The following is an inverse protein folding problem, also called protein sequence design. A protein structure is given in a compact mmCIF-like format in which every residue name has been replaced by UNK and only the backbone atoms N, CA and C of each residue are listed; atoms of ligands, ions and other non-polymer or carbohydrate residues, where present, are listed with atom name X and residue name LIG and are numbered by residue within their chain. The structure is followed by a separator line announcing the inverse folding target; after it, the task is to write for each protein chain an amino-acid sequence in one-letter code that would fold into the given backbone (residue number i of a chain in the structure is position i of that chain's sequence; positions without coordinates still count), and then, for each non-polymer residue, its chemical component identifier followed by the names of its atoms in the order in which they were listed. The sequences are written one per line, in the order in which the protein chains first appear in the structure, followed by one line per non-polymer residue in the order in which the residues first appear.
data_IF_390129468965
#
_entry.id   IF_390129468965
#
_cell.length_a   1.000
_cell.length_b   1.000
_cell.length_c   1.000
_cell.angle_alpha   90.00
_cell.angle_beta   90.00
_cell.angle_gamma   90.00
#
_symmetry.space_group_name_H-M   'P 1'
#
loop_
_entity.id
_entity.type
_entity.pdbx_description
1 polymer ?
#
# COMPACT_ATOMS: atom_id res chain seq x y z
N UNK A 1 7.04 2.01 25.11
CA UNK A 1 7.50 1.64 23.29
C UNK A 1 7.65 2.91 22.71
N UNK A 2 8.93 3.52 22.62
CA UNK A 2 9.20 4.89 21.55
C UNK A 2 9.43 3.81 20.09
N UNK A 3 8.07 4.45 19.34
CA UNK A 3 8.36 4.53 17.27
C UNK A 3 8.66 5.82 16.96
N UNK A 4 9.50 5.38 15.65
CA UNK A 4 9.30 6.23 14.78
C UNK A 4 8.07 6.40 14.04
N UNK A 5 7.36 7.22 13.86
CA UNK A 5 6.29 7.80 13.35
C UNK A 5 6.49 8.15 11.96
N UNK A 6 6.29 8.05 10.52
CA UNK A 6 6.48 8.44 9.07
C UNK A 6 5.39 8.67 8.56
N UNK A 7 4.51 8.71 9.31
CA UNK A 7 2.63 8.25 8.77
C UNK A 7 1.97 9.93 9.33
N UNK A 8 1.01 10.57 9.08
CA UNK A 8 -0.35 10.54 9.89
C UNK A 8 -1.33 10.45 10.08
N UNK A 9 -1.46 9.69 11.29
CA UNK A 9 -2.19 8.91 12.18
C UNK A 9 -3.46 9.40 12.63
N UNK A 10 -4.64 9.14 12.16
CA UNK A 10 -6.20 9.25 12.46
C UNK A 10 -5.89 9.24 13.80
N UNK A 11 -6.48 10.21 14.70
CA UNK A 11 -6.49 10.88 16.36
C UNK A 11 -8.16 11.07 16.73
N UNK A 12 -8.59 10.57 17.32
CA UNK A 12 -9.95 11.25 18.16
C UNK A 12 -10.04 12.97 18.70
N UNK A 13 -8.85 12.59 19.50
CA UNK A 13 -8.59 13.53 20.31
C UNK A 13 -7.25 14.36 20.57
N UNK A 14 -6.55 15.32 20.61
CA UNK A 14 -5.28 15.85 20.69
C UNK A 14 -5.49 17.04 21.98
N UNK A 15 -4.41 16.62 23.00
CA UNK A 15 -4.26 17.04 24.08
C UNK A 15 -2.87 17.20 25.06
N UNK A 16 -2.99 18.42 25.61
CA UNK A 16 -1.38 19.41 25.68
C UNK A 16 -0.94 18.41 27.21
N UNK A 17 -0.04 17.95 27.32
CA UNK A 17 0.79 17.16 28.91
C UNK A 17 1.17 17.94 29.78
N UNK A 18 0.51 18.83 30.66
CA UNK A 18 1.95 19.57 31.52
C UNK A 18 1.94 18.91 32.33
N UNK A 19 2.94 18.98 33.23
CA UNK A 19 3.48 18.58 35.42
C UNK A 19 2.36 19.50 36.07
N UNK A 20 1.33 18.80 36.51
CA UNK A 20 0.71 19.18 37.84
C UNK A 20 1.79 18.64 39.27
N UNK A 21 1.35 19.61 40.29
CA UNK A 21 1.89 19.39 41.49
C UNK A 21 1.23 18.44 41.94
N UNK A 22 1.50 17.15 42.44
CA UNK A 22 1.00 16.71 43.62
C UNK A 22 1.44 16.32 44.85
N UNK A 23 0.26 17.21 45.59
CA UNK A 23 0.82 17.56 47.15
C UNK A 23 0.48 16.36 47.94
N UNK A 24 1.15 15.72 48.47
CA UNK A 24 0.78 14.82 49.36
C UNK A 24 -0.48 15.87 50.03
N UNK A 25 -1.70 14.87 50.17
CA UNK A 25 -2.44 15.71 51.08
C UNK A 25 -2.35 15.17 52.47
N UNK A 26 -2.02 16.25 53.55
CA UNK A 26 -2.94 16.41 54.29
C UNK A 26 -3.36 17.82 54.39
N UNK A 27 -5.11 17.93 54.28
CA UNK A 27 -5.74 19.44 54.22
C UNK A 27 -5.44 20.15 55.63
N UNK A 28 -5.05 20.80 55.18
CA UNK A 28 -5.13 22.36 56.40
C UNK A 28 -5.33 23.20 55.73
N UNK A 29 -6.74 23.92 56.11
CA UNK A 29 -7.90 24.99 55.83
C UNK A 29 -6.66 26.22 55.57
N UNK A 30 -7.01 27.03 54.88
CA UNK A 30 -6.91 28.89 55.03
C UNK A 30 -5.62 29.31 54.56
N UNK A 31 -5.00 29.41 53.70
CA UNK A 31 -5.10 30.98 53.88
C UNK A 31 -4.66 32.03 52.04
N UNK A 32 -4.95 32.40 52.23
CA UNK A 32 -4.53 33.57 50.41
C UNK A 32 -3.65 34.14 51.34
N UNK A 33 -2.55 33.51 49.76
CA UNK A 33 -1.38 34.69 49.80
C UNK A 33 -1.17 34.48 48.48
N UNK A 34 -0.81 34.89 47.80
CA UNK A 34 -0.15 35.13 46.45
C UNK A 34 0.75 34.14 46.24
N UNK A 35 1.15 32.77 45.53
CA UNK A 35 1.90 32.84 45.47
C UNK A 35 3.34 33.18 43.92
N UNK A 36 3.66 34.18 44.18
CA UNK A 36 4.96 34.02 43.54
C UNK A 36 5.31 32.82 43.16
N UNK A 37 5.64 32.46 41.80
CA UNK A 37 6.06 31.13 41.24
C UNK A 37 7.51 30.73 41.49
N UNK A 38 7.53 30.23 42.75
CA UNK A 38 8.44 29.64 42.86
C UNK A 38 9.97 29.25 41.86
N UNK A 39 10.27 30.21 41.89
CA UNK A 39 12.00 29.91 41.49
C UNK A 39 12.70 28.71 41.29
N UNK A 40 12.38 28.01 42.66
CA UNK A 40 13.46 26.43 42.82
C UNK A 40 12.72 25.46 41.46
N UNK A 41 10.74 25.31 41.51
CA UNK A 41 10.61 24.36 40.39
C UNK A 41 11.22 23.98 39.38
N UNK A 42 11.74 25.11 38.26
CA UNK A 42 12.71 25.29 37.34
C UNK A 42 14.03 24.45 37.26
N UNK A 43 14.51 24.18 38.37
CA UNK A 43 15.63 23.90 38.50
C UNK A 43 15.36 21.96 39.03
N UNK A 44 14.60 21.28 38.91
CA UNK A 44 14.29 20.35 39.13
C UNK A 44 14.12 19.29 38.32
N UNK A 45 14.82 18.42 37.85
CA UNK A 45 14.65 17.63 36.65
C UNK A 45 12.74 17.24 36.45
N UNK A 46 12.78 17.05 35.04
CA UNK A 46 11.30 16.72 34.71
C UNK A 46 11.44 15.94 33.51
N UNK A 47 10.97 14.50 34.11
CA UNK A 47 10.80 14.12 32.89
C UNK A 47 10.04 14.16 31.51
N UNK A 48 8.61 14.94 31.78
CA UNK A 48 8.25 15.71 30.36
C UNK A 48 8.98 16.36 29.68
N UNK A 49 9.77 16.93 30.53
CA UNK A 49 10.84 18.02 29.68
C UNK A 49 11.67 17.32 28.70
N UNK A 50 12.34 16.06 29.67
CA UNK A 50 13.21 15.72 29.03
C UNK A 50 12.61 14.65 27.37
N UNK A 51 11.55 14.12 28.15
CA UNK A 51 10.66 13.23 26.61
C UNK A 51 9.96 14.05 25.42
N UNK A 52 10.02 15.02 26.21
CA UNK A 52 9.88 15.84 24.51
C UNK A 52 11.22 16.53 23.67
N UNK A 53 11.89 17.00 24.84
CA UNK A 53 13.63 16.99 23.97
C UNK A 53 14.15 15.44 23.01
N UNK A 54 13.93 14.76 23.77
CA UNK A 54 14.43 13.28 23.27
C UNK A 54 13.55 13.17 21.95
N UNK A 55 12.22 13.15 21.98
CA UNK A 55 11.16 12.58 20.76
C UNK A 55 11.18 13.71 19.92
N UNK A 56 11.43 15.24 20.12
CA UNK A 56 11.65 16.40 19.20
C UNK A 56 13.01 16.07 18.36
N UNK A 57 13.90 15.60 18.97
CA UNK A 57 15.80 15.94 18.10
C UNK A 57 15.84 14.27 17.47
N UNK A 58 14.86 13.18 18.18
CA UNK A 58 14.76 12.09 17.39
C UNK A 58 13.62 11.74 16.21
N UNK A 59 12.80 12.55 16.26
CA UNK A 59 11.79 12.65 15.09
C UNK A 59 10.88 11.68 15.72
N UNK A 60 10.56 11.22 16.99
CA UNK A 60 9.97 9.83 17.22
C UNK A 60 8.42 10.07 17.94
N UNK A 61 8.04 9.27 18.37
CA UNK A 61 6.62 9.30 19.39
C UNK A 61 6.96 8.50 20.26
N UNK A 62 6.17 7.97 21.48
CA UNK A 62 6.13 7.13 22.45
C UNK A 62 4.43 6.92 22.70
N UNK A 63 4.97 5.74 22.23
CA UNK A 63 3.35 4.85 22.37
C UNK A 63 2.86 4.37 23.45
N UNK A 64 1.66 4.66 24.04
CA UNK A 64 1.03 5.22 25.12
C UNK A 64 -0.23 4.58 25.64
N UNK A 65 -0.39 3.50 26.90
CA UNK A 65 -1.49 3.14 27.25
C UNK A 65 -2.58 3.99 27.68
N UNK A 66 -3.53 3.82 27.52
CA UNK A 66 -4.43 5.17 28.01
C UNK A 66 -5.79 4.33 28.74
N UNK A 67 -6.02 2.52 28.54
CA UNK A 67 -7.24 1.94 29.09
C UNK A 67 -6.92 0.82 28.24
N UNK A 68 -7.89 0.06 29.04
CA UNK A 68 -7.77 -1.44 28.03
C UNK A 68 -8.15 -1.05 26.72
N UNK A 69 -7.60 -1.97 26.00
CA UNK A 69 -7.74 -1.97 24.08
C UNK A 69 -7.91 -0.40 23.77
N UNK A 70 -6.78 0.82 24.61
CA UNK A 70 -6.76 1.85 24.30
C UNK A 70 -5.80 2.54 24.35
N UNK A 71 -4.93 2.79 23.53
CA UNK A 71 -3.83 3.58 22.88
C UNK A 71 -3.86 4.82 22.66
N UNK A 72 -2.49 5.93 22.67
CA UNK A 72 -2.27 7.08 21.70
C UNK A 72 -1.18 7.01 21.74
N UNK A 73 -0.42 8.03 21.45
CA UNK A 73 0.75 8.65 21.17
C UNK A 73 1.25 9.92 21.81
N UNK A 74 2.33 10.17 22.48
CA UNK A 74 2.67 11.13 22.98
C UNK A 74 3.90 11.79 21.82
N UNK A 75 4.14 13.12 21.53
CA UNK A 75 4.94 13.32 20.32
C UNK A 75 5.37 14.95 20.46
N UNK A 76 6.30 15.70 20.11
CA UNK A 76 6.91 16.97 19.88
C UNK A 76 5.87 17.45 19.62
N UNK A 77 4.88 18.53 19.68
CA UNK A 77 4.71 19.60 18.32
C UNK A 77 4.78 21.07 18.36
N UNK A 78 4.81 21.60 17.58
CA UNK A 78 5.41 23.02 17.71
C UNK A 78 4.20 23.61 16.74
N UNK A 79 3.38 24.61 17.16
CA UNK A 79 2.65 25.79 16.19
C UNK A 79 3.85 26.61 15.06
N UNK A 80 5.09 26.63 16.07
CA UNK A 80 6.14 27.81 15.52
C UNK A 80 7.31 27.65 15.80
N UNK A 81 8.82 27.78 15.34
CA UNK A 81 10.45 27.69 15.89
C UNK A 81 10.60 27.68 16.94
N UNK A 82 9.38 29.17 18.45
CA UNK A 82 9.77 29.22 19.45
C UNK A 82 8.88 28.27 20.27
N UNK A 83 8.36 27.83 20.32
CA UNK A 83 7.14 27.48 21.32
C UNK A 83 6.92 26.10 20.57
N UNK A 84 7.40 24.82 21.38
CA UNK A 84 6.76 23.06 21.26
C UNK A 84 6.64 22.99 22.65
N UNK A 85 5.72 21.91 22.36
CA UNK A 85 5.09 20.69 23.91
C UNK A 85 4.86 19.75 23.37
N UNK A 86 4.75 19.00 24.88
CA UNK A 86 4.53 17.46 24.38
C UNK A 86 2.86 17.77 24.34
N UNK A 87 2.34 16.55 23.20
CA UNK A 87 1.23 16.81 23.01
C UNK A 87 0.70 14.71 23.16
N UNK A 88 -0.38 14.50 23.59
CA UNK A 88 -0.69 13.23 23.38
C UNK A 88 -2.23 13.61 22.56
N UNK A 89 -1.90 12.63 21.56
CA UNK A 89 -3.43 11.95 20.41
C UNK A 89 -3.59 10.52 20.95
N UNK A 90 -5.08 10.56 20.86
CA UNK A 90 -5.72 9.80 21.26
C UNK A 90 -6.13 8.27 20.07
N UNK A 91 -5.81 7.05 20.13
CA UNK A 91 -6.57 6.72 19.08
C UNK A 91 -8.04 6.03 18.62
N UNK A 92 -8.81 5.47 18.23
CA UNK A 92 -10.08 4.97 18.27
C UNK A 92 -9.35 3.54 19.23
N UNK A 93 -10.36 3.57 20.01
CA UNK A 93 -10.05 2.30 21.19
C UNK A 93 -10.59 0.70 20.17
N UNK A 94 -9.94 -0.43 20.06
CA UNK A 94 -10.11 -1.39 19.49
C UNK A 94 -8.61 -1.94 19.20
N UNK A 95 -8.35 -2.95 18.50
CA UNK A 95 -7.32 -3.91 18.72
C UNK A 95 -6.42 -3.63 17.04
N UNK A 96 -7.41 -2.85 16.40
CA UNK A 96 -6.07 -2.37 14.67
C UNK A 96 -6.52 -0.79 14.88
N UNK A 97 -5.85 -0.07 15.79
CA UNK A 97 -6.57 1.56 15.09
C UNK A 97 -5.50 1.91 14.71
N UNK A 98 -4.56 1.81 14.18
CA UNK A 98 -3.85 1.84 12.79
C UNK A 98 -3.65 0.34 12.35
N UNK A 99 -3.99 0.40 11.02
CA UNK A 99 -4.15 -0.46 9.73
C UNK A 99 -2.17 -0.59 9.45
N UNK A 100 -2.00 0.25 9.26
CA UNK A 100 -0.08 0.05 9.11
C UNK A 100 0.89 -0.22 9.84
N UNK A 101 0.41 -0.34 10.93
CA UNK A 101 0.96 -0.88 12.62
C UNK A 101 0.42 -2.11 12.73
N UNK A 102 -0.57 -2.81 12.07
CA UNK A 102 -1.35 -4.18 12.75
C UNK A 102 -1.56 -3.85 14.53
N UNK A 103 -1.80 -4.61 14.61
CA UNK A 103 -2.32 -5.12 16.72
C UNK A 103 -1.38 -4.46 17.41
N UNK A 104 -1.51 -3.84 17.98
CA UNK A 104 -0.62 -3.13 19.13
C UNK A 104 -0.51 -4.09 20.48
N UNK A 105 -1.12 -5.13 20.80
CA UNK A 105 -0.77 -6.06 21.38
C UNK A 105 0.95 -7.01 21.08
N UNK A 106 0.57 -7.04 19.33
CA UNK A 106 1.69 -7.77 19.07
C UNK A 106 3.13 -7.14 18.62
N UNK A 107 3.34 -5.96 19.18
CA UNK A 107 4.19 -4.94 19.13
C UNK A 107 5.31 -5.32 20.35
N UNK A 108 6.68 -5.54 20.08
CA UNK A 108 7.41 -6.09 20.73
C UNK A 108 8.83 -5.66 20.69
N UNK A 109 9.71 -5.53 22.18
CA UNK A 109 10.88 -4.92 21.89
C UNK A 109 11.84 -5.51 20.79
N UNK A 110 12.48 -4.52 20.09
CA UNK A 110 13.90 -5.50 19.06
C UNK A 110 14.35 -6.06 19.99
N UNK A 111 14.68 -6.05 21.43
CA UNK A 111 15.74 -7.48 21.99
C UNK A 111 14.59 -8.75 21.75
N UNK A 112 13.04 -8.58 21.71
CA UNK A 112 12.96 -10.00 20.99
C UNK A 112 12.71 -10.56 19.90
N UNK A 113 13.64 -9.73 19.09
CA UNK A 113 13.55 -10.62 17.76
C UNK A 113 15.32 -10.89 17.38
N UNK A 114 15.64 -12.18 16.92
CA UNK A 114 17.20 -12.26 16.84
C UNK A 114 17.75 -11.53 15.46
N UNK A 115 16.76 -11.32 14.71
CA UNK A 115 17.61 -10.20 13.85
C UNK A 115 17.15 -8.64 13.65
N UNK A 116 17.76 -7.32 14.10
CA UNK A 116 17.22 -6.12 14.44
C UNK A 116 15.91 -5.95 12.90
N UNK A 117 15.02 -5.60 13.11
CA UNK A 117 13.97 -5.42 12.14
C UNK A 117 14.21 -3.63 10.99
N UNK A 118 15.19 -2.74 12.17
CA UNK A 118 14.98 -1.67 11.19
C UNK A 118 17.00 -2.00 10.46
N UNK A 119 17.43 -3.07 10.68
CA UNK A 119 18.38 -3.38 10.15
C UNK A 119 20.01 -2.68 11.59
N UNK A 120 21.20 -3.22 11.15
CA UNK A 120 21.80 -2.48 11.98
C UNK A 120 22.55 -0.78 11.26
N UNK A 121 22.52 -0.38 10.12
CA UNK A 121 22.42 0.64 10.26
C UNK A 121 21.25 1.53 10.53
N UNK A 122 20.46 1.17 10.83
CA UNK A 122 18.55 1.67 10.91
C UNK A 122 17.93 2.18 9.55
N UNK A 123 18.42 0.98 8.37
CA UNK A 123 18.18 1.63 6.87
C UNK A 123 17.12 0.79 6.63
N UNK A 124 16.26 0.22 7.14
CA UNK A 124 14.91 -0.93 7.05
C UNK A 124 13.69 -0.30 8.14
N UNK A 125 12.82 -0.93 7.72
CA UNK A 125 11.85 -0.63 8.93
C UNK A 125 10.66 -1.75 8.61
N UNK A 126 10.02 -2.52 9.33
CA UNK A 126 8.89 -3.49 9.11
C UNK A 126 7.90 -2.66 9.21
N UNK A 127 7.86 -1.49 9.08
CA UNK A 127 6.79 -0.74 9.27
C UNK A 127 6.60 0.01 7.19
N UNK A 128 5.52 0.10 6.52
CA UNK A 128 4.17 -0.09 6.78
C UNK A 128 3.90 -2.51 7.10
N UNK A 129 2.75 -2.14 7.43
CA UNK A 129 2.45 -3.69 7.31
C UNK A 129 1.44 -3.51 6.21
N UNK A 130 1.53 -4.75 5.21
CA UNK A 130 1.35 -4.56 4.36
C UNK A 130 -0.11 -6.06 4.51
N UNK A 131 -1.28 -4.98 3.99
CA UNK A 131 -2.27 -6.34 4.07
C UNK A 131 -2.45 -7.12 3.24
N UNK A 132 -2.62 -8.56 3.37
CA UNK A 132 -2.98 -9.79 3.06
C UNK A 132 -3.09 -9.33 1.61
N UNK A 133 -4.27 -9.22 1.43
CA UNK A 133 -5.09 -8.96 -0.19
C UNK A 133 -4.38 -7.18 -0.47
N UNK A 134 -3.43 -7.42 -1.78
CA UNK A 134 -3.66 -5.98 -2.44
C UNK A 134 -5.07 -5.44 -2.55
N UNK A 135 -5.34 -3.87 -2.61
CA UNK A 135 -6.48 -3.42 -3.03
C UNK A 135 -6.22 -3.12 -4.47
N UNK A 136 -7.64 -2.78 -5.00
CA UNK A 136 -8.01 -2.78 -6.38
C UNK A 136 -7.06 -2.16 -7.07
N UNK A 137 -6.54 -0.92 -6.75
CA UNK A 137 -5.96 0.24 -7.25
C UNK A 137 -3.99 -0.37 -7.22
N UNK A 138 -4.05 -1.54 -6.25
CA UNK A 138 -2.59 -2.06 -6.20
C UNK A 138 -2.35 -3.57 -6.99
N UNK A 139 -3.36 -3.65 -7.88
CA UNK A 139 -3.86 -4.99 -8.25
C UNK A 139 -4.27 -4.52 -10.11
N UNK A 140 -4.02 -5.52 -10.92
CA UNK A 140 -4.61 -5.00 -12.34
C UNK A 140 -5.91 -6.07 -12.55
N UNK A 141 -7.25 -4.72 -11.74
CA UNK A 141 -8.56 -4.59 -12.11
C UNK A 141 -9.06 -5.14 -13.46
N UNK A 142 -10.19 -5.46 -14.37
CA UNK A 142 -10.31 -4.86 -15.36
C UNK A 142 -11.69 -4.49 -14.91
N UNK A 143 -12.16 -3.54 -15.91
CA UNK A 143 -13.58 -2.69 -15.47
C UNK A 143 -14.16 -2.07 -16.58
N UNK A 144 -15.68 -2.43 -17.26
CA UNK A 144 -15.89 -2.47 -18.55
C UNK A 144 -17.07 -2.16 -18.38
N UNK A 145 -17.58 -1.38 -17.38
CA UNK A 145 -18.35 -0.18 -17.28
C UNK A 145 -18.64 0.65 -18.62
N UNK A 146 -17.55 1.20 -18.53
CA UNK A 146 -17.11 2.64 -19.42
C UNK A 146 -16.68 1.78 -20.30
N UNK A 147 -17.03 2.05 -21.66
CA UNK A 147 -16.46 1.86 -23.22
C UNK A 147 -15.35 2.25 -23.38
N UNK A 148 -14.55 3.11 -22.90
CA UNK A 148 -12.89 3.63 -22.73
C UNK A 148 -12.69 2.66 -21.90
N UNK A 149 -12.70 1.97 -20.93
CA UNK A 149 -12.43 0.77 -20.38
C UNK A 149 -12.04 -0.10 -21.16
N UNK A 150 -13.32 -0.84 -21.68
CA UNK A 150 -12.61 -1.80 -22.82
C UNK A 150 -11.93 -1.16 -24.46
N UNK A 151 -12.30 -0.61 -24.54
CA UNK A 151 -11.12 0.06 -25.40
C UNK A 151 -10.00 0.00 -25.30
N UNK A 152 -9.57 0.33 -24.09
CA UNK A 152 -8.26 0.77 -23.74
C UNK A 152 -7.47 -1.21 -23.98
N UNK A 153 -8.35 -1.94 -23.08
CA UNK A 153 -7.90 -3.06 -22.77
C UNK A 153 -7.57 -3.99 -24.57
N UNK A 154 -8.71 -3.66 -25.23
CA UNK A 154 -8.80 -4.10 -27.02
C UNK A 154 -7.87 -3.55 -27.65
N UNK A 155 -7.40 -2.39 -27.60
CA UNK A 155 -6.26 -1.26 -28.11
C UNK A 155 -4.66 -2.05 -27.70
N UNK A 156 -4.60 -2.20 -26.19
CA UNK A 156 -3.56 -2.93 -25.39
C UNK A 156 -3.02 -4.11 -26.52
N UNK A 157 -4.06 -4.91 -26.32
CA UNK A 157 -3.88 -6.25 -27.28
C UNK A 157 -3.09 -5.83 -28.37
N UNK A 158 -3.93 -5.28 -29.48
CA UNK A 158 -3.61 -4.74 -30.57
C UNK A 158 -2.53 -4.09 -31.05
N UNK A 159 -2.04 -3.28 -30.00
CA UNK A 159 -0.68 -2.90 -29.89
C UNK A 159 0.37 -4.16 -29.82
N UNK A 160 0.23 -4.78 -29.08
CA UNK A 160 1.08 -6.03 -28.53
C UNK A 160 1.39 -6.84 -29.79
N UNK A 161 -0.17 -7.03 -30.57
CA UNK A 161 -0.10 -7.99 -31.84
C UNK A 161 0.60 -6.96 -33.26
N UNK A 162 0.41 -5.76 -33.17
CA UNK A 162 1.46 -5.19 -34.58
C UNK A 162 2.89 -5.26 -33.76
N UNK A 163 2.96 -5.53 -33.13
CA UNK A 163 4.95 -6.13 -32.54
C UNK A 163 5.33 -7.30 -32.42
N UNK A 164 4.44 -8.21 -33.02
CA UNK A 164 5.10 -9.95 -33.25
C UNK A 164 6.19 -9.18 -34.04
N UNK A 165 7.16 -10.98 -33.89
CA UNK A 165 7.26 -11.69 -32.41
C UNK A 165 8.11 -11.30 -31.47
N UNK A 166 8.43 -9.67 -31.45
CA UNK A 166 8.79 -8.78 -29.86
C UNK A 166 8.13 -8.67 -29.21
N UNK A 167 7.23 -8.41 -29.32
CA UNK A 167 6.31 -8.59 -28.13
C UNK A 167 5.10 -9.61 -27.86
N UNK A 168 5.70 -11.14 -27.80
CA UNK A 168 4.74 -12.43 -28.01
C UNK A 168 4.37 -12.47 -26.75
N UNK A 169 5.50 -12.46 -25.44
CA UNK A 169 4.64 -12.61 -24.24
C UNK A 169 3.94 -11.90 -23.92
N UNK A 170 3.66 -10.21 -23.91
CA UNK A 170 2.44 -9.22 -23.49
C UNK A 170 1.62 -9.50 -24.41
N UNK A 171 1.86 -10.00 -25.55
CA UNK A 171 0.83 -9.87 -26.31
C UNK A 171 -0.25 -10.99 -26.12
N UNK A 172 -0.07 -12.49 -25.38
CA UNK A 172 -0.68 -13.67 -25.21
C UNK A 172 -0.77 -13.54 -23.55
N UNK A 173 -0.16 -12.45 -22.41
CA UNK A 173 -0.78 -12.19 -21.51
C UNK A 173 -1.71 -11.16 -21.14
N UNK A 174 -2.00 -10.14 -22.27
CA UNK A 174 -3.10 -9.47 -22.47
C UNK A 174 -4.43 -9.81 -23.16
N UNK A 175 -4.09 -11.04 -24.17
CA UNK A 175 -5.04 -11.68 -24.73
C UNK A 175 -5.78 -12.70 -23.15
N UNK A 176 -5.17 -13.42 -22.69
CA UNK A 176 -5.36 -14.15 -21.85
C UNK A 176 -6.18 -13.36 -20.79
N UNK A 177 -5.29 -12.11 -20.25
CA UNK A 177 -6.19 -11.41 -19.43
C UNK A 177 -7.98 -10.98 -19.28
N UNK A 178 -7.73 -10.32 -21.34
CA UNK A 178 -9.09 -9.75 -22.07
C UNK A 178 -10.00 -11.36 -22.00
N UNK A 179 -9.58 -12.26 -22.04
CA UNK A 179 -10.68 -13.24 -22.35
C UNK A 179 -10.93 -14.19 -21.03
N UNK A 180 -10.13 -13.84 -19.75
CA UNK A 180 -10.90 -14.29 -18.62
C UNK A 180 -11.65 -13.49 -18.11
N UNK A 181 -11.33 -12.10 -18.37
CA UNK A 181 -12.28 -10.56 -18.12
C UNK A 181 -13.68 -11.31 -18.95
N UNK A 182 -13.64 -11.58 -20.02
CA UNK A 182 -14.72 -11.80 -20.54
C UNK A 182 -15.64 -12.68 -20.14
N UNK A 183 -15.10 -14.12 -20.10
CA UNK A 183 -15.40 -15.15 -19.24
C UNK A 183 -16.20 -15.25 -18.34
N UNK A 184 -15.40 -14.37 -17.19
CA UNK A 184 -15.74 -13.98 -15.94
C UNK A 184 -17.65 -12.91 -15.90
N UNK A 185 -17.35 -12.33 -17.14
CA UNK A 185 -18.74 -11.46 -17.13
C UNK A 185 -19.85 -11.93 -18.64
N UNK A 186 -19.37 -13.55 -18.68
CA UNK A 186 -20.25 -13.97 -19.88
C UNK A 186 -20.35 -13.20 -21.12
N UNK A 187 -19.32 -12.57 -21.09
CA UNK A 187 -19.39 -11.63 -22.12
C UNK A 187 -18.84 -12.19 -23.57
N UNK A 188 -19.40 -13.65 -24.01
CA UNK A 188 -18.43 -14.44 -25.11
C UNK A 188 -18.66 -13.74 -26.53
N UNK A 189 -19.27 -12.83 -27.02
CA UNK A 189 -18.94 -11.97 -28.25
C UNK A 189 -18.08 -11.28 -28.11
N UNK A 190 -17.53 -10.78 -27.14
CA UNK A 190 -16.22 -9.74 -27.31
C UNK A 190 -15.13 -11.22 -27.70
N UNK A 191 -15.07 -12.08 -27.74
CA UNK A 191 -14.09 -12.99 -27.89
C UNK A 191 -13.77 -13.30 -29.28
N UNK A 192 -15.30 -13.15 -29.90
CA UNK A 192 -15.18 -13.52 -31.46
C UNK A 192 -15.09 -12.29 -32.07
N UNK A 193 -15.76 -10.85 -31.21
CA UNK A 193 -14.99 -9.21 -31.75
C UNK A 193 -13.48 -9.51 -31.94
N UNK A 194 -13.04 -9.85 -30.84
CA UNK A 194 -11.52 -10.02 -30.51
C UNK A 194 -11.15 -10.56 -31.37
N UNK A 195 -11.37 -12.19 -31.79
CA UNK A 195 -11.12 -12.75 -32.83
C UNK A 195 -11.11 -12.33 -34.67
N UNK A 196 -12.36 -11.49 -34.38
CA UNK A 196 -12.32 -10.50 -35.96
C UNK A 196 -11.21 -9.27 -36.10
N UNK A 197 -10.84 -8.63 -35.13
CA UNK A 197 -10.05 -7.76 -34.90
C UNK A 197 -8.71 -8.32 -34.85
N UNK A 198 -8.15 -9.02 -34.70
CA UNK A 198 -6.77 -10.20 -35.03
C UNK A 198 -6.68 -10.60 -36.62
N UNK A 199 -8.03 -10.77 -36.95
CA UNK A 199 -8.29 -11.62 -38.34
C UNK A 199 -7.61 -9.99 -39.15
N UNK A 200 -8.00 -8.95 -38.66
CA UNK A 200 -7.82 -8.15 -39.68
C UNK A 200 -6.59 -7.40 -39.78
N UNK A 201 -5.99 -7.44 -38.33
CA UNK A 201 -4.64 -6.88 -38.26
C UNK A 201 -3.54 -8.08 -38.77
N UNK A 202 -4.02 -9.17 -39.16
CA UNK A 202 -3.20 -9.89 -39.64
C UNK A 202 -3.30 -9.74 -41.75
N UNK A 203 -4.11 -9.35 -41.93
CA UNK A 203 -4.35 -8.88 -43.25
C UNK A 203 -3.73 -7.38 -43.42
N UNK A 204 -4.08 -6.71 -42.01
CA UNK A 204 -2.74 -5.45 -42.63
C UNK A 204 -1.61 -5.17 -42.35
N UNK A 205 -0.56 -6.56 -41.90
CA UNK A 205 0.32 -6.17 -41.81
C UNK A 205 1.12 -6.13 -42.87
N UNK A 206 2.47 -4.85 -42.70
CA UNK A 206 2.89 -4.46 -43.49
C UNK A 206 3.92 -5.82 -44.42
N UNK A 207 4.43 -5.93 -45.57
CA UNK A 207 5.05 -6.76 -46.60
C UNK A 207 6.24 -7.33 -45.87
N UNK A 208 6.36 -6.34 -45.25
CA UNK A 208 7.76 -6.53 -44.17
C UNK A 208 8.12 -7.34 -42.47
N UNK A 209 7.18 -7.33 -42.56
CA UNK A 209 6.05 -7.79 -41.27
C UNK A 209 7.24 -9.44 -41.42
N UNK A 210 7.65 -9.67 -39.92
CA UNK A 210 7.67 -11.22 -39.70
C UNK A 210 6.79 -12.26 -39.82
N UNK A 211 7.53 -13.29 -41.06
CA UNK A 211 6.06 -13.96 -41.17
C UNK A 211 5.33 -14.63 -39.54
N UNK A 212 6.31 -15.12 -38.70
CA UNK A 212 5.78 -15.55 -37.40
C UNK A 212 4.65 -14.70 -37.14
N UNK A 213 4.27 -13.30 -37.32
CA UNK A 213 3.52 -12.68 -36.32
C UNK A 213 2.24 -12.86 -37.06
N UNK A 214 1.68 -12.87 -38.19
CA UNK A 214 0.94 -13.92 -39.14
C UNK A 214 0.32 -15.07 -38.56
N UNK A 215 1.23 -15.80 -38.36
CA UNK A 215 1.03 -17.52 -37.67
C UNK A 215 0.27 -17.38 -36.41
N UNK A 216 0.85 -16.19 -35.50
CA UNK A 216 0.54 -16.42 -34.24
C UNK A 216 -0.77 -15.17 -33.90
N UNK A 217 -1.12 -14.31 -35.28
CA UNK A 217 -2.61 -14.19 -34.93
C UNK A 217 -3.45 -14.76 -35.39
N UNK A 218 -3.46 -15.51 -36.81
CA UNK A 218 -3.86 -16.41 -37.02
C UNK A 218 -4.20 -17.51 -35.59
N UNK A 219 -3.31 -17.69 -35.41
CA UNK A 219 -3.48 -18.88 -34.11
C UNK A 219 -4.54 -18.27 -32.95
N UNK A 220 -4.23 -17.69 -32.53
CA UNK A 220 -4.95 -16.56 -31.35
C UNK A 220 -6.13 -16.48 -31.77
N UNK A 221 -6.56 -15.93 -32.95
CA UNK A 221 -7.73 -15.51 -33.21
C UNK A 221 -8.78 -16.77 -33.92
N UNK A 222 -8.37 -18.07 -34.19
CA UNK A 222 -8.88 -19.45 -34.13
C UNK A 222 -9.33 -19.93 -32.25
N UNK A 223 -8.10 -19.60 -31.30
CA UNK A 223 -8.34 -20.36 -30.19
C UNK A 223 -9.18 -19.54 -29.70
N UNK A 224 -9.81 -18.08 -30.01
CA UNK A 224 -10.51 -17.60 -29.48
C UNK A 224 -11.98 -18.00 -29.73
N UNK A 225 -12.01 -18.46 -30.71
CA UNK A 225 -13.55 -19.20 -31.59
C UNK A 225 -13.73 -20.27 -31.06
N UNK A 226 -12.68 -21.04 -30.69
CA UNK A 226 -12.43 -22.26 -30.61
C UNK A 226 -13.56 -23.02 -29.25
N UNK A 227 -14.31 -24.23 -29.29
CA UNK A 227 -14.82 -24.54 -28.04
C UNK A 227 -14.20 -24.80 -27.01
N UNK A 228 -12.94 -24.79 -27.18
CA UNK A 228 -12.09 -24.66 -25.88
C UNK A 228 -11.53 -23.10 -25.35
N UNK A 229 -12.27 -22.68 -26.07
CA UNK A 229 -11.60 -20.56 -25.52
C UNK A 229 -12.61 -20.60 -24.48
N UNK A 230 -13.94 -21.45 -23.94
CA UNK A 230 -14.75 -21.23 -22.77
C UNK A 230 -14.29 -21.27 -21.82
N UNK A 231 -13.14 -22.69 -21.79
CA UNK A 231 -12.56 -23.03 -20.74
C UNK A 231 -11.80 -22.55 -19.56
N UNK A 232 -12.66 -21.50 -18.69
CA UNK A 232 -11.69 -20.77 -17.58
C UNK A 232 -10.20 -21.14 -17.35
N UNK A 233 -9.56 -22.59 -17.26
CA UNK A 233 -8.78 -22.94 -16.19
C UNK A 233 -7.79 -23.23 -17.53
N UNK A 234 -7.96 -23.27 -19.12
CA UNK A 234 -6.60 -23.03 -19.98
C UNK A 234 -6.21 -21.65 -20.56
N UNK A 235 -5.32 -21.57 -21.00
CA UNK A 235 -4.54 -20.17 -21.44
C UNK A 235 -3.99 -20.54 -22.57
N UNK A 236 -4.65 -19.80 -23.75
CA UNK A 236 -3.51 -19.77 -24.63
C UNK A 236 -2.06 -19.49 -25.08
N UNK A 237 -2.07 -20.64 -25.54
CA UNK A 237 -0.62 -20.27 -25.59
C UNK A 237 0.02 -20.16 -27.00
N UNK A 238 1.26 -19.65 -27.06
CA UNK A 238 1.61 -19.33 -28.79
C UNK A 238 2.13 -20.55 -29.25
N UNK A 239 1.86 -20.30 -30.26
CA UNK A 239 2.34 -21.33 -31.03
C UNK A 239 3.56 -21.70 -31.48
N UNK A 240 3.97 -22.84 -31.18
CA UNK A 240 5.67 -23.19 -31.47
C UNK A 240 6.09 -23.11 -33.25
N UNK A 241 6.11 -22.11 -33.68
CA UNK A 241 6.92 -22.03 -34.75
C UNK A 241 8.62 -22.27 -35.34
N UNK A 242 8.79 -23.22 -36.43
CA UNK A 242 9.87 -23.13 -36.56
C UNK A 242 11.11 -22.04 -36.58
N UNK A 243 10.73 -20.44 -37.16
CA UNK A 243 11.43 -19.61 -36.61
C UNK A 243 12.14 -19.19 -34.90
N UNK A 244 11.12 -19.62 -33.94
CA UNK A 244 11.58 -19.55 -32.76
C UNK A 244 12.38 -20.34 -32.28
N UNK A 245 13.67 -21.10 -33.63
CA UNK A 245 14.67 -22.00 -32.67
C UNK A 245 15.92 -21.16 -33.46
N UNK A 246 15.81 -20.16 -33.87
CA UNK A 246 17.38 -19.84 -34.42
C UNK A 246 18.09 -18.59 -32.93
N UNK A 247 17.76 -18.61 -32.37
CA UNK A 247 18.95 -17.74 -30.73
C UNK A 247 19.14 -18.87 -29.98
N UNK A 248 19.73 -19.79 -30.50
CA UNK A 248 20.84 -20.53 -29.68
C UNK A 248 22.46 -20.36 -29.76
#
# INVERSE_FOLDING_TARGET
MIVTIVYDMKCISIHISYKSKQENGEVKKENENEEEPSTEDGKTPSFTVLLHGSLKVEGMVALTQVGENWFGILYSWADSKKKSNLMLSLFTPGDEPVNWIGSLDNLAPISAFTEPPYGEDDNKTPFPVRPNDKRSYAQSCVVWIKQSGLQTDLQKVLRHARKLPDKQQQFYKELNRLRRAALSFGFHDLLDAMGTMLDRECQMLPGSAHPDASMQLAHAANALRSDKATDFTQSIMPLRTNFSQDDG
#
